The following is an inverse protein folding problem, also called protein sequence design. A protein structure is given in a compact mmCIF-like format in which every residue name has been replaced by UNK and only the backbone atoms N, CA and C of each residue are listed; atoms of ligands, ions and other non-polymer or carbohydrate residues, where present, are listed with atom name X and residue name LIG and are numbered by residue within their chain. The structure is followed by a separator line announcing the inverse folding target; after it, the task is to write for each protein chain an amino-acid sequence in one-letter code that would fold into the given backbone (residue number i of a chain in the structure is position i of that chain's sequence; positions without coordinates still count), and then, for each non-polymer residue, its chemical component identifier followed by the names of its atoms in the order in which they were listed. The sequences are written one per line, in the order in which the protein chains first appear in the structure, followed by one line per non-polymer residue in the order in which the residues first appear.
data_IF_857955457395
#
_entry.id   IF_857955457395
#
_cell.length_a   1.000
_cell.length_b   1.000
_cell.length_c   1.000
_cell.angle_alpha   90.00
_cell.angle_beta   90.00
_cell.angle_gamma   90.00
#
_symmetry.space_group_name_H-M   'P 1'
#
loop_
_entity.id
_entity.type
_entity.pdbx_description
1 polymer ?
#
# COMPACT_ATOMS: atom_id res chain seq x y z
N UNK A 1 10.75 -9.20 -17.92
CA UNK A 1 9.89 -8.10 -18.25
C UNK A 1 9.46 -7.64 -16.76
N UNK A 2 9.84 -6.48 -16.73
CA UNK A 2 9.39 -6.27 -15.28
C UNK A 2 7.60 -5.13 -14.64
N UNK A 3 6.64 -5.71 -14.00
CA UNK A 3 6.16 -4.73 -14.27
C UNK A 3 5.57 -4.39 -13.10
N UNK A 4 5.71 -3.05 -13.40
CA UNK A 4 5.13 -2.25 -11.82
C UNK A 4 3.27 -1.68 -11.92
N UNK A 5 2.88 -1.61 -10.73
CA UNK A 5 1.81 -1.27 -9.96
C UNK A 5 2.18 0.58 -9.86
N UNK A 6 1.37 0.82 -9.89
CA UNK A 6 1.23 2.09 -9.38
C UNK A 6 -0.50 2.12 -8.58
N UNK A 7 -0.15 2.83 -7.33
CA UNK A 7 -1.92 2.80 -6.94
C UNK A 7 -1.44 4.01 -5.39
N UNK A 8 -2.62 4.87 -5.61
CA UNK A 8 -2.44 5.96 -4.83
C UNK A 8 -2.73 6.08 -3.17
N UNK A 9 -2.10 7.05 -2.22
CA UNK A 9 -2.04 6.68 -0.99
C UNK A 9 -1.93 7.75 -0.45
N UNK A 10 -2.12 8.54 0.47
CA UNK A 10 -1.58 9.95 0.98
C UNK A 10 -1.25 9.88 2.25
N UNK A 11 -0.35 11.21 2.75
CA UNK A 11 0.16 11.39 4.03
C UNK A 11 -0.21 12.81 4.04
N UNK A 12 -0.85 13.48 5.63
CA UNK A 12 -1.02 14.52 5.83
C UNK A 12 0.18 14.85 7.29
N UNK A 13 0.49 15.62 7.13
CA UNK A 13 1.89 17.17 7.07
C UNK A 13 0.88 18.03 8.38
N UNK A 14 0.46 17.89 9.31
CA UNK A 14 -0.37 18.86 10.14
C UNK A 14 -1.44 18.74 9.18
N UNK A 15 -1.87 20.29 8.54
CA UNK A 15 -3.29 19.99 7.42
C UNK A 15 -2.62 19.76 6.09
N UNK A 16 -1.80 19.97 5.94
CA UNK A 16 -1.16 19.55 4.38
C UNK A 16 -1.08 18.45 3.81
N UNK A 17 -1.96 17.99 2.78
CA UNK A 17 -2.08 16.50 2.27
C UNK A 17 -0.88 16.80 1.34
N UNK A 18 -0.35 15.35 1.20
CA UNK A 18 0.77 14.69 0.17
C UNK A 18 0.63 13.78 -0.22
N UNK A 19 0.04 13.54 -2.04
CA UNK A 19 -0.29 12.39 -2.58
C UNK A 19 0.64 11.20 -2.82
N UNK A 20 0.93 10.31 -1.89
CA UNK A 20 2.07 9.23 -2.11
C UNK A 20 1.43 8.24 -3.36
N UNK A 21 2.66 7.99 -4.40
CA UNK A 21 2.90 7.04 -5.70
C UNK A 21 3.20 5.72 -4.60
N UNK A 22 2.22 4.65 -4.36
CA UNK A 22 2.73 3.09 -4.14
C UNK A 22 2.91 2.31 -5.40
N UNK A 23 4.20 2.51 -5.26
CA UNK A 23 4.71 1.45 -7.00
C UNK A 23 5.16 0.21 -5.95
N UNK A 24 4.32 -0.58 -6.95
CA UNK A 24 5.00 -2.24 -6.66
C UNK A 24 5.92 -2.86 -7.93
N UNK A 25 6.81 -3.15 -7.62
CA UNK A 25 7.72 -4.16 -8.73
C UNK A 25 7.78 -5.28 -8.63
N UNK A 26 7.88 -6.24 -9.32
CA UNK A 26 8.47 -8.25 -9.22
C UNK A 26 9.38 -7.72 -10.75
N UNK A 27 10.60 -8.11 -9.63
CA UNK A 27 11.83 -8.51 -10.77
C UNK A 27 11.97 -9.78 -10.93
N UNK A 28 13.16 -10.10 -11.91
CA UNK A 28 13.11 -11.92 -12.45
C UNK A 28 13.73 -12.54 -10.80
N UNK A 29 13.75 -13.78 -11.39
CA UNK A 29 13.57 -14.63 -10.66
C UNK A 29 15.03 -15.04 -9.31
N UNK A 30 14.95 -15.09 -8.41
CA UNK A 30 15.56 -15.25 -7.34
C UNK A 30 15.24 -16.78 -6.60
N UNK A 31 16.50 -17.25 -5.98
CA UNK A 31 16.15 -18.77 -5.29
C UNK A 31 15.22 -18.85 -4.02
N UNK A 32 14.95 -17.35 -3.81
CA UNK A 32 13.98 -17.36 -2.54
C UNK A 32 13.34 -15.53 -2.69
N UNK A 33 12.05 -15.65 -1.71
CA UNK A 33 11.32 -14.58 -2.51
C UNK A 33 12.30 -12.85 -1.45
N UNK A 34 12.17 -11.62 -2.08
CA UNK A 34 12.76 -10.46 -1.44
C UNK A 34 11.61 -9.53 -1.25
N UNK A 35 11.58 -9.05 -0.11
CA UNK A 35 10.67 -8.00 -0.32
C UNK A 35 11.79 -6.67 0.31
N UNK A 36 11.56 -5.50 -0.57
CA UNK A 36 12.21 -4.58 0.00
C UNK A 36 11.10 -3.32 0.06
N UNK A 37 11.29 -2.48 0.80
CA UNK A 37 9.95 -0.91 0.90
C UNK A 37 11.52 0.22 1.28
N UNK A 38 11.49 1.16 0.48
CA UNK A 38 12.16 2.14 -0.17
C UNK A 38 11.43 3.75 -0.29
N UNK A 39 11.88 5.04 -0.19
CA UNK A 39 11.43 5.82 -0.08
C UNK A 39 11.12 6.64 1.32
N UNK A 40 12.05 6.65 2.02
CA UNK A 40 12.15 7.46 3.35
C UNK A 40 11.07 7.30 4.18
N UNK A 41 11.19 5.93 4.20
CA UNK A 41 10.10 4.88 4.58
C UNK A 41 10.33 4.83 6.37
N UNK A 42 9.94 5.31 7.52
CA UNK A 42 10.05 5.01 8.75
C UNK A 42 9.87 3.94 9.27
N UNK A 43 10.61 3.39 10.40
CA UNK A 43 10.22 2.03 11.05
C UNK A 43 8.92 1.42 10.87
N UNK A 44 7.96 2.28 11.20
CA UNK A 44 6.27 1.71 10.98
C UNK A 44 6.10 1.40 9.76
N UNK A 45 6.57 1.75 8.96
CA UNK A 45 5.90 1.89 7.33
C UNK A 45 6.97 0.44 6.86
N UNK A 46 8.24 0.78 7.62
CA UNK A 46 9.05 -0.70 7.09
C UNK A 46 8.47 -2.30 7.94
N UNK A 47 7.93 -2.03 8.58
CA UNK A 47 7.32 -2.86 9.46
C UNK A 47 5.94 -3.76 8.97
N UNK A 48 5.51 -2.89 7.59
CA UNK A 48 4.47 -3.23 6.79
C UNK A 48 4.31 -4.31 6.29
N UNK A 49 5.84 -4.93 5.98
CA UNK A 49 6.47 -6.04 5.49
C UNK A 49 5.96 -7.40 6.05
N UNK A 50 6.37 -7.49 7.02
CA UNK A 50 6.14 -8.27 8.04
C UNK A 50 4.57 -8.77 8.30
N UNK A 51 3.59 -7.54 8.45
CA UNK A 51 2.27 -7.61 8.44
C UNK A 51 1.92 -8.16 7.06
N UNK A 52 2.32 -7.81 5.99
CA UNK A 52 1.99 -8.32 4.86
C UNK A 52 2.32 -9.71 4.58
N UNK A 53 3.29 -9.99 5.01
CA UNK A 53 3.98 -11.48 4.90
C UNK A 53 2.70 -12.49 5.53
N UNK A 54 2.46 -12.01 6.69
CA UNK A 54 1.33 -12.66 7.74
C UNK A 54 0.48 -12.92 6.89
N UNK A 55 -0.11 -12.04 6.12
CA UNK A 55 -1.69 -11.91 6.01
C UNK A 55 -1.81 -12.69 4.41
N UNK A 56 -0.54 -12.96 3.54
CA UNK A 56 -0.33 -13.64 2.63
C UNK A 56 -0.55 -15.15 2.73
N UNK A 57 0.41 -15.16 3.69
CA UNK A 57 0.00 -16.32 4.42
C UNK A 57 -1.38 -17.11 4.55
N UNK A 58 -1.92 -16.00 5.36
CA UNK A 58 -3.06 -16.71 6.22
C UNK A 58 -4.08 -16.57 4.94
N UNK A 59 -3.97 -15.92 3.95
CA UNK A 59 -4.73 -16.04 2.27
C UNK A 59 -4.38 -17.02 1.72
N UNK A 60 -3.26 -17.96 2.10
CA UNK A 60 -2.57 -19.03 1.61
C UNK A 60 -2.19 -18.76 -0.15
N UNK A 61 -1.34 -17.46 -0.11
CA UNK A 61 -1.05 -17.13 -0.96
C UNK A 61 0.91 -16.63 -1.02
N UNK A 62 1.59 -16.89 -1.59
CA UNK A 62 2.69 -17.35 -1.10
C UNK A 62 3.54 -15.80 -2.26
N UNK A 63 4.36 -15.58 -1.87
CA UNK A 63 5.02 -14.30 -2.41
C UNK A 63 6.20 -15.45 -3.50
N UNK A 64 6.04 -14.52 -4.98
CA UNK A 64 6.74 -15.79 -5.60
C UNK A 64 8.52 -15.39 -5.68
N UNK A 65 9.35 -16.41 -6.04
CA UNK A 65 10.84 -16.67 -5.74
C UNK A 65 11.75 -14.88 -6.28
N UNK A 66 10.94 -14.00 -6.40
CA UNK A 66 11.69 -12.67 -7.34
C UNK A 66 11.46 -11.92 -6.40
N UNK A 67 12.22 -10.72 -6.98
CA UNK A 67 12.38 -9.60 -6.09
C UNK A 67 11.49 -8.72 -5.56
N UNK A 68 10.76 -8.22 -4.88
CA UNK A 68 9.49 -7.48 -4.62
C UNK A 68 10.09 -6.20 -4.05
N UNK A 69 9.61 -5.33 -4.81
CA UNK A 69 10.46 -3.53 -4.39
C UNK A 69 9.22 -2.88 -4.18
N UNK A 70 8.87 -1.99 -3.08
CA UNK A 70 8.19 -0.93 -2.91
C UNK A 70 8.57 0.19 -2.77
N UNK A 71 8.27 0.95 -3.84
CA UNK A 71 8.33 2.44 -3.96
C UNK A 71 8.15 3.26 -3.36
N UNK A 72 7.58 4.46 -2.42
CA UNK A 72 6.25 5.16 -2.09
C UNK A 72 7.35 6.66 -2.67
N UNK A 73 6.90 7.06 -3.27
CA UNK A 73 6.93 8.29 -4.31
C UNK A 73 6.28 9.86 -3.91
N UNK A 74 6.82 10.77 -3.51
CA UNK A 74 8.25 11.02 -3.90
C UNK A 74 9.47 10.89 -3.01
N UNK A 75 10.45 10.03 -3.60
CA UNK A 75 11.61 9.91 -2.23
C UNK A 75 11.75 11.07 -1.59
N UNK A 76 11.58 11.87 -1.70
CA UNK A 76 12.16 12.94 -0.70
C UNK A 76 11.38 13.49 0.62
N UNK A 77 10.05 12.90 0.72
CA UNK A 77 9.43 12.88 1.67
C UNK A 77 9.52 11.50 2.62
N UNK A 78 9.39 12.23 3.69
CA UNK A 78 9.30 11.01 4.70
C UNK A 78 8.10 10.50 4.86
N UNK A 79 7.57 9.38 5.24
CA UNK A 79 6.27 8.31 4.94
C UNK A 79 6.49 7.67 6.39
N UNK A 80 5.61 7.85 7.10
CA UNK A 80 5.09 7.59 8.44
C UNK A 80 3.72 6.76 8.55
N UNK A 81 3.59 5.96 9.87
CA UNK A 81 2.72 5.58 10.17
C UNK A 81 1.98 3.81 9.44
N UNK A 82 1.20 3.48 9.89
CA UNK A 82 0.37 1.88 9.08
C UNK A 82 -0.31 2.23 8.17
N UNK A 83 -0.80 3.09 8.24
CA UNK A 83 -2.29 3.47 7.08
C UNK A 83 -1.58 2.88 5.43
N UNK A 84 0.08 2.64 5.29
CA UNK A 84 0.73 2.34 3.92
C UNK A 84 0.10 0.90 3.61
N UNK A 85 -0.13 -0.23 4.93
CA UNK A 85 -0.41 -1.47 4.87
C UNK A 85 -1.06 -1.76 3.53
N UNK A 86 -2.23 -0.93 3.78
CA UNK A 86 -3.32 -1.77 2.93
C UNK A 86 -3.08 -1.27 1.62
N UNK A 87 -2.78 -0.19 0.65
CA UNK A 87 -2.03 0.16 -0.81
C UNK A 87 -1.22 -0.59 -1.15
N UNK A 88 -0.03 -0.92 0.01
CA UNK A 88 0.89 -2.30 -0.23
C UNK A 88 0.32 -3.40 -0.46
N UNK A 89 -0.43 -3.92 0.20
CA UNK A 89 -0.99 -4.96 0.72
C UNK A 89 -1.53 -5.04 -1.38
N UNK A 90 -2.51 -4.12 -1.48
CA UNK A 90 -2.95 -4.11 -2.56
C UNK A 90 -2.54 -4.19 -4.33
N UNK A 91 -1.55 -3.72 -4.24
CA UNK A 91 -0.21 -3.36 -5.10
C UNK A 91 0.22 -4.65 -5.10
N UNK A 92 0.35 -5.67 -4.57
CA UNK A 92 1.09 -6.76 -4.53
C UNK A 92 0.04 -7.98 -4.93
N UNK A 93 -0.85 -7.80 -4.70
CA UNK A 93 -2.01 -8.64 -5.14
C UNK A 93 -2.15 -8.07 -6.39
N UNK A 94 -2.41 -7.27 -6.88
CA UNK A 94 -2.13 -6.72 -8.23
C UNK A 94 -0.65 -7.37 -9.51
N UNK A 95 0.23 -6.84 -8.43
CA UNK A 95 1.35 -7.39 -9.63
C UNK A 95 1.25 -8.89 -9.53
N UNK A 96 1.02 -9.84 -8.51
CA UNK A 96 0.63 -11.26 -8.69
C UNK A 96 -0.90 -11.79 -9.55
N UNK A 97 -1.51 -10.36 -9.83
CA UNK A 97 -2.56 -10.84 -10.46
C UNK A 97 -4.00 -11.36 -9.97
N UNK A 98 -4.00 -11.33 -8.74
CA UNK A 98 -5.14 -11.38 -8.10
C UNK A 98 -6.19 -10.27 -8.00
N UNK A 99 -5.76 -9.21 -8.09
CA UNK A 99 -6.57 -7.98 -8.60
C UNK A 99 -6.46 -7.00 -9.61
N UNK A 100 -7.50 -6.11 -9.99
CA UNK A 100 -7.43 -5.55 -11.20
C UNK A 100 -7.12 -4.01 -11.00
N UNK A 101 -5.11 -3.77 -11.51
CA UNK A 101 -4.74 -2.73 -11.02
C UNK A 101 -6.05 -1.47 -11.94
N UNK A 102 -6.84 -1.62 -13.23
CA UNK A 102 -7.13 -0.31 -14.07
C UNK A 102 -8.63 -0.25 -12.67
N UNK A 103 -9.16 -0.70 -11.55
CA UNK A 103 -10.07 -0.28 -10.99
C UNK A 103 -9.76 0.27 -9.79
N UNK A 104 -8.22 -0.01 -9.16
CA UNK A 104 -7.66 0.33 -7.98
C UNK A 104 -7.10 1.97 -8.02
N UNK A 105 -6.72 2.29 -9.58
CA UNK A 105 -6.03 3.41 -9.63
C UNK A 105 -7.46 4.50 -9.61
N UNK A 106 -8.36 3.91 -9.34
CA UNK A 106 -9.69 5.23 -9.18
C UNK A 106 -10.15 5.86 -8.22
N UNK A 107 -9.23 4.57 -7.07
CA UNK A 107 -9.15 5.10 -5.54
C UNK A 107 -7.77 5.40 -4.85
N UNK A 108 -7.64 6.47 -3.50
CA UNK A 108 -6.91 6.86 -2.42
C UNK A 108 -7.19 5.71 -1.61
N UNK A 109 -5.92 4.83 -1.62
CA UNK A 109 -5.95 3.92 -0.45
C UNK A 109 -5.40 3.87 0.87
N UNK A 110 -5.66 3.72 2.20
CA UNK A 110 -4.98 3.42 3.02
C UNK A 110 -5.76 2.72 4.39
N UNK A 111 -5.08 2.13 5.21
CA UNK A 111 -5.24 1.15 6.00
C UNK A 111 -4.21 0.72 6.43
N UNK A 112 -4.37 0.12 8.06
CA UNK A 112 -3.39 -0.77 8.69
C UNK A 112 -4.37 -2.49 8.17
N UNK A 113 -3.46 -3.44 8.14
CA UNK A 113 -3.78 -4.81 7.78
C UNK A 113 -3.39 -5.64 9.46
N UNK A 114 -4.15 -6.33 10.11
CA UNK A 114 -3.86 -7.22 10.94
C UNK A 114 -3.67 -8.22 10.83
N UNK A 115 -2.65 -9.35 11.68
CA UNK A 115 -2.30 -10.41 10.87
C UNK A 115 -3.57 -11.28 10.73
N UNK A 116 -4.65 -11.24 11.19
CA UNK A 116 -5.99 -11.91 10.68
C UNK A 116 -6.22 -11.99 9.55
N UNK A 117 -5.84 -10.45 8.52
CA UNK A 117 -6.37 -10.04 7.43
C UNK A 117 -7.19 -9.17 7.26
N UNK A 118 -7.69 -8.31 9.01
CA UNK A 118 -8.80 -7.53 9.33
C UNK A 118 -7.93 -6.35 9.00
N UNK A 119 -9.16 -5.50 8.20
CA UNK A 119 -8.49 -4.14 8.10
C UNK A 119 -8.60 -3.40 9.30
N UNK A 120 -7.46 -2.86 9.72
CA UNK A 120 -7.94 -1.99 11.07
C UNK A 120 -7.95 -0.49 10.76
N UNK A 121 -8.77 0.28 12.32
CA UNK A 121 -8.56 1.90 11.38
C UNK A 121 -7.49 2.45 11.45
N UNK A 122 -7.51 3.72 10.86
CA UNK A 122 -6.32 4.30 10.75
C UNK A 122 -6.92 5.73 10.94
N UNK A 123 -5.65 7.11 10.99
CA UNK A 123 -6.17 7.98 11.33
C UNK A 123 -6.14 8.58 9.93
N UNK A 124 -6.90 9.62 9.78
CA UNK A 124 -6.61 11.13 8.49
C UNK A 124 -8.09 10.39 7.89
N UNK A 125 -8.40 9.37 8.07
CA UNK A 125 -9.73 9.15 6.87
C UNK A 125 -10.54 9.86 6.66
N UNK A 126 -10.80 10.37 7.10
CA UNK A 126 -11.73 11.76 6.74
C UNK A 126 -11.25 12.89 6.14
N UNK A 127 -10.25 13.29 6.28
CA UNK A 127 -9.51 14.54 5.78
C UNK A 127 -8.95 13.62 4.47
N UNK A 128 -8.76 12.69 3.89
CA UNK A 128 -7.95 11.57 3.14
C UNK A 128 -9.38 11.92 1.86
N UNK A 129 -10.61 11.44 2.59
CA UNK A 129 -12.01 11.06 2.19
C UNK A 129 -11.89 12.43 1.22
N UNK A 130 -11.93 13.89 1.82
CA UNK A 130 -12.20 14.89 1.39
C UNK A 130 -11.03 15.21 0.24
N UNK A 131 -10.08 15.50 0.35
CA UNK A 131 -9.08 15.43 -0.29
C UNK A 131 -9.24 14.09 -2.01
N UNK A 132 -9.69 13.00 -1.78
CA UNK A 132 -9.73 12.40 -2.61
C UNK A 132 -11.07 12.75 -3.65
N UNK A 133 -12.14 13.35 -2.84
CA UNK A 133 -12.97 13.72 -3.61
C UNK A 133 -12.56 14.80 -4.74
N UNK A 134 -11.77 15.78 -4.12
CA UNK A 134 -11.94 17.07 -4.45
C UNK A 134 -10.53 16.64 -5.94
N UNK A 135 -10.25 15.30 -6.06
CA UNK A 135 -9.72 14.94 -7.19
C UNK A 135 -10.62 13.99 -8.03
N UNK A 136 -11.78 13.58 -7.66
CA UNK A 136 -12.52 12.64 -8.55
C UNK A 136 -12.25 11.15 -8.04
N UNK A 137 -11.14 10.90 -7.48
CA UNK A 137 -11.52 9.80 -6.91
C UNK A 137 -11.82 9.26 -5.63
N UNK A 138 -12.71 8.10 -5.93
CA UNK A 138 -12.93 7.10 -4.36
C UNK A 138 -12.07 7.11 -3.08
N UNK A 139 -12.20 6.79 -2.07
CA UNK A 139 -11.48 5.89 -1.20
C UNK A 139 -11.65 4.94 -0.44
N UNK A 140 -10.46 4.16 -0.45
CA UNK A 140 -10.60 2.43 -0.37
C UNK A 140 -10.04 2.96 1.76
N UNK A 141 -10.82 2.13 2.72
CA UNK A 141 -10.25 2.20 3.78
C UNK A 141 -10.94 1.10 4.89
N UNK A 142 -10.69 1.82 6.33
CA UNK A 142 -11.51 0.24 6.81
C UNK A 142 -13.15 0.54 6.84
N UNK A 143 -13.56 -0.48 6.78
CA UNK A 143 -15.31 -0.56 6.52
C UNK A 143 -15.93 0.15 7.46
N UNK A 144 -15.74 0.25 8.64
CA UNK A 144 -16.06 0.94 9.87
C UNK A 144 -15.80 2.84 9.93
N UNK A 145 -15.04 3.39 8.74
CA UNK A 145 -14.38 4.66 8.78
C UNK A 145 -15.56 5.12 7.42
N UNK A 146 -15.52 3.84 6.43
CA UNK A 146 -16.18 4.51 4.96
C UNK A 146 -17.16 4.76 4.77
N UNK A 147 -18.05 4.71 6.33
CA UNK A 147 -19.54 5.06 5.75
C UNK A 147 -19.93 6.36 6.02
#
# INVERSE_FOLDING_TARGET
MKRMISLNSIIFNGMDATPIDVQVQLSSGLSKPEFNIIGLADRAVKESAERIRNVLSAMNLSLPPKRLTVNLSPADVEKSGSHFDLPILCGILCAIGVLPEGELEKYVILGEVGLNGAIVKTDAVLPASVWANSRGLGIICPGDQGA
#
